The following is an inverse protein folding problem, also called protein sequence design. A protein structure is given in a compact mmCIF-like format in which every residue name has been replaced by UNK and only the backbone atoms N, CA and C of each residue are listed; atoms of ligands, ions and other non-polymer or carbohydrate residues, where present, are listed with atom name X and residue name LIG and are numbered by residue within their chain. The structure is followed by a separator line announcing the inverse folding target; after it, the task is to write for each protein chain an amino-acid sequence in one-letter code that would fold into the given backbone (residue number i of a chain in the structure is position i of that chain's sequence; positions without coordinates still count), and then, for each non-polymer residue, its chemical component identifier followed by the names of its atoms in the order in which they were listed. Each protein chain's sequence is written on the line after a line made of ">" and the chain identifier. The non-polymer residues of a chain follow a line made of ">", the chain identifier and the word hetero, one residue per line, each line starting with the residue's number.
data_IF_669541966082
#
_entry.id   IF_669541966082
#
_cell.length_a   1.000
_cell.length_b   1.000
_cell.length_c   1.000
_cell.angle_alpha   90.00
_cell.angle_beta   90.00
_cell.angle_gamma   90.00
#
_symmetry.space_group_name_H-M   'P 1'
#
loop_
_entity.id
_entity.type
_entity.pdbx_description
1 polymer ?
#
# COMPACT_ATOMS: atom_id res chain seq x y z
N UNK A 1 -10.32 1.46 9.84
CA UNK A 1 -9.68 2.52 8.23
C UNK A 1 -7.84 1.77 7.80
N UNK A 2 -7.31 2.55 9.17
CA UNK A 2 -6.08 2.09 9.17
C UNK A 2 -5.48 0.69 9.46
N UNK A 3 -6.35 -0.86 10.31
CA UNK A 3 -6.08 -1.54 9.84
C UNK A 3 -6.32 -2.57 8.62
N UNK A 4 -7.27 -1.95 8.11
CA UNK A 4 -7.74 -2.42 6.64
C UNK A 4 -6.54 -2.37 6.01
N UNK A 5 -5.79 -0.57 5.73
CA UNK A 5 -4.74 -0.45 5.02
C UNK A 5 -3.43 -1.07 5.40
N UNK A 6 -3.23 -1.66 6.74
CA UNK A 6 -2.04 -2.34 7.17
C UNK A 6 -1.97 -4.09 6.50
N UNK A 7 -3.52 -4.72 6.91
CA UNK A 7 -4.35 -6.27 6.36
C UNK A 7 -3.85 -6.07 4.55
N UNK A 8 -4.15 -4.91 3.94
CA UNK A 8 -4.01 -5.12 2.58
C UNK A 8 -2.42 -4.50 1.74
N UNK A 9 -1.62 -3.79 3.12
CA UNK A 9 -0.28 -3.76 2.91
C UNK A 9 0.47 -5.21 2.90
N UNK A 10 0.02 -5.86 4.07
CA UNK A 10 0.87 -7.01 3.90
C UNK A 10 0.39 -8.55 3.27
N UNK A 11 -0.52 -8.12 2.46
CA UNK A 11 -0.97 -9.45 1.38
C UNK A 11 0.03 -8.92 0.12
N UNK A 12 0.67 -7.43 0.23
CA UNK A 12 1.08 -7.61 -1.29
C UNK A 12 2.55 -8.38 -0.94
N UNK A 13 3.38 -8.63 -2.19
CA UNK A 13 4.47 -9.28 -2.36
C UNK A 13 5.74 -8.06 -2.18
N UNK A 14 7.13 -8.79 -1.94
CA UNK A 14 7.93 -7.78 -1.12
C UNK A 14 8.32 -6.58 -2.10
N UNK A 15 8.11 -6.66 -3.35
CA UNK A 15 8.45 -5.89 -5.04
C UNK A 15 7.41 -4.79 -4.33
N UNK A 16 6.19 -4.77 -4.74
CA UNK A 16 5.57 -4.13 -4.68
C UNK A 16 4.94 -3.49 -3.51
N UNK A 17 5.45 -4.26 -2.15
CA UNK A 17 5.26 -3.36 -1.15
C UNK A 17 6.73 -2.57 -0.72
N UNK A 18 7.65 -2.68 -1.76
CA UNK A 18 9.18 -1.47 -1.41
C UNK A 18 8.27 -0.32 -2.98
N UNK A 19 7.78 -0.17 -3.87
CA UNK A 19 7.39 0.06 -4.97
C UNK A 19 5.92 1.05 -4.43
N UNK A 20 5.13 0.91 -3.64
CA UNK A 20 4.17 1.51 -3.50
C UNK A 20 4.64 2.25 -1.76
N UNK A 21 5.79 1.78 -0.88
CA UNK A 21 6.17 3.26 -0.48
C UNK A 21 6.57 4.35 -0.81
N UNK A 22 7.33 3.93 -1.88
CA UNK A 22 7.93 5.26 -2.96
C UNK A 22 7.22 6.00 -2.83
N UNK A 23 6.15 5.29 -3.86
CA UNK A 23 4.76 6.22 -4.34
C UNK A 23 4.14 7.02 -3.24
N UNK A 24 4.04 6.18 -2.17
CA UNK A 24 3.20 6.97 -1.20
C UNK A 24 4.30 8.18 -0.80
N UNK A 25 6.02 7.88 -0.59
CA UNK A 25 6.78 8.79 -0.04
C UNK A 25 6.57 10.06 -0.72
N UNK A 26 6.60 9.60 -1.93
CA UNK A 26 6.81 10.78 -3.23
C UNK A 26 5.24 11.34 -3.13
N UNK A 27 4.16 10.90 -3.00
CA UNK A 27 2.87 11.70 -3.03
C UNK A 27 2.14 12.46 -1.98
N UNK A 28 3.21 11.83 -0.64
CA UNK A 28 2.72 12.92 0.62
C UNK A 28 4.12 13.79 0.89
N UNK A 29 5.26 13.53 0.11
CA UNK A 29 6.46 14.52 0.57
C UNK A 29 7.43 13.99 1.95
N UNK A 30 7.21 12.96 2.35
CA UNK A 30 7.62 12.31 3.13
C UNK A 30 8.96 11.17 3.03
N UNK A 31 9.46 10.33 3.92
CA UNK A 31 10.55 9.29 3.66
C UNK A 31 9.68 8.14 3.61
N UNK A 32 10.10 7.04 3.03
CA UNK A 32 9.65 5.51 3.06
C UNK A 32 9.60 4.55 4.48
N UNK A 33 10.64 5.17 5.45
CA UNK A 33 10.80 5.02 6.37
C UNK A 33 9.23 5.53 7.39
N UNK A 34 8.81 6.78 6.83
CA UNK A 34 7.80 7.56 7.67
C UNK A 34 6.82 6.90 7.22
N UNK A 35 6.14 6.43 6.01
CA UNK A 35 5.06 5.71 5.52
C UNK A 35 5.02 4.35 6.18
N UNK A 36 6.45 3.62 5.99
CA UNK A 36 6.14 2.35 6.06
C UNK A 36 5.85 2.28 8.25
N UNK A 37 6.61 2.94 8.73
CA UNK A 37 6.52 3.09 10.31
C UNK A 37 5.54 3.85 10.77
N UNK A 38 4.90 4.68 10.19
CA UNK A 38 4.29 5.78 10.96
C UNK A 38 2.46 5.30 10.90
N UNK A 39 2.90 5.48 9.31
CA UNK A 39 1.65 5.45 8.72
C UNK A 39 0.74 3.74 8.50
N UNK A 40 1.82 2.63 8.04
CA UNK A 40 1.43 1.56 7.71
C UNK A 40 1.30 0.70 9.26
N UNK A 41 2.16 0.32 9.71
CA UNK A 41 2.59 0.04 11.17
C UNK A 41 2.31 0.58 12.10
N UNK A 42 2.21 1.77 12.15
CA UNK A 42 1.86 2.88 13.43
C UNK A 42 0.24 3.46 13.65
N UNK A 43 -0.27 3.21 11.89
CA UNK A 43 -1.41 3.28 12.04
C UNK A 43 -1.99 5.32 11.80
N UNK A 44 -0.59 6.14 11.90
CA UNK A 44 -1.10 7.94 12.07
C UNK A 44 -1.20 7.67 11.21
N UNK A 45 -2.07 7.99 10.55
CA UNK A 45 -2.45 8.24 8.70
C UNK A 45 -3.60 9.21 8.74
N UNK A 46 -3.16 10.83 8.71
CA UNK A 46 -4.04 11.93 8.63
C UNK A 46 -5.56 11.41 8.26
N UNK A 47 -6.41 11.86 9.07
CA UNK A 47 -7.53 11.30 8.77
C UNK A 47 -8.46 11.40 6.72
N UNK A 48 -7.77 12.77 6.48
CA UNK A 48 -7.90 13.46 5.37
C UNK A 48 -7.33 12.70 3.70
N UNK A 49 -6.13 11.74 4.50
CA UNK A 49 -5.85 10.81 3.70
C UNK A 49 -5.97 9.35 3.67
N UNK A 50 -6.81 9.04 4.80
CA UNK A 50 -6.85 7.47 5.06
C UNK A 50 -7.65 6.68 3.78
N UNK A 51 -8.72 7.67 3.18
CA UNK A 51 -9.25 7.18 1.73
C UNK A 51 -8.77 7.07 0.87
N UNK A 52 -7.95 7.70 0.66
CA UNK A 52 -7.27 8.09 -0.37
C UNK A 52 -5.83 6.65 -0.68
N UNK A 53 -5.16 6.78 0.58
CA UNK A 53 -4.33 6.08 0.85
C UNK A 53 -4.79 3.97 0.26
N UNK A 54 -5.95 4.20 1.17
CA UNK A 54 -6.45 3.13 1.33
C UNK A 54 -6.63 2.61 -0.65
N UNK A 55 -7.40 3.66 -1.14
CA UNK A 55 -7.66 3.75 -2.90
C UNK A 55 -6.38 3.31 -3.52
N UNK A 56 -5.01 3.39 -3.84
CA UNK A 56 -4.02 3.41 -3.64
C UNK A 56 -3.53 1.92 -3.38
N UNK A 57 -3.89 1.41 -2.12
CA UNK A 57 -2.99 0.14 -1.38
C UNK A 57 -4.27 -1.10 -2.32
N UNK A 58 -5.19 -0.55 -2.23
CA UNK A 58 -6.29 -1.68 -3.38
C UNK A 58 -6.34 -1.84 -4.32
N UNK A 59 -5.57 -0.93 -5.18
CA UNK A 59 -5.21 -0.53 -6.61
C UNK A 59 -4.28 -1.78 -6.87
N UNK A 60 -3.05 -1.48 -6.20
CA UNK A 60 -1.84 -2.13 -6.13
C UNK A 60 -2.32 -3.73 -5.40
N UNK A 61 -2.83 -4.24 -4.86
CA UNK A 61 -3.23 -5.49 -4.43
C UNK A 61 -4.28 -6.43 -5.50
N UNK A 62 -4.95 -5.47 -6.27
CA UNK A 62 -6.14 -5.20 -7.45
C UNK A 62 -5.07 -5.97 -8.91
N UNK A 63 -4.56 -5.33 -8.94
CA UNK A 63 -3.40 -6.04 -10.22
C UNK A 63 -2.38 -6.73 -10.09
N UNK A 64 -1.99 -6.79 -8.54
CA UNK A 64 -0.98 -8.24 -8.29
C UNK A 64 -2.07 -9.66 -8.67
N UNK A 65 -3.54 -9.25 -8.03
CA UNK A 65 -4.07 -10.39 -8.35
C UNK A 65 -4.39 -10.75 -9.63
N UNK A 66 -4.40 -10.00 -10.29
CA UNK A 66 -4.80 -9.27 -11.99
C UNK A 66 -3.62 -10.34 -12.83
N UNK A 67 -2.12 -10.17 -12.49
CA UNK A 67 -1.19 -10.94 -12.62
C UNK A 67 -0.88 -12.34 -12.32
N UNK A 68 -1.28 -12.16 -10.92
CA UNK A 68 -0.87 -13.85 -10.46
C UNK A 68 -2.14 -14.89 -10.67
N UNK A 69 -3.28 -14.31 -11.35
CA UNK A 69 -4.34 -15.09 -12.69
C UNK A 69 -3.73 -15.30 -13.96
N UNK A 70 -3.02 -14.34 -14.32
CA UNK A 70 -2.37 -14.35 -15.77
C UNK A 70 -1.58 -15.66 -16.01
N UNK A 71 -0.41 -15.45 -14.27
CA UNK A 71 0.23 -16.80 -14.42
C UNK A 71 -0.33 -17.96 -14.22
N UNK A 72 -1.35 -18.21 -13.78
CA UNK A 72 -2.14 -19.39 -13.03
C UNK A 72 -3.65 -19.95 -14.75
N UNK A 73 -3.47 -18.97 -15.36
CA UNK A 73 -4.30 -19.11 -16.63
C UNK A 73 -2.99 -19.99 -17.94
N UNK A 74 -2.17 -20.01 -17.88
CA UNK A 74 -0.62 -20.55 -18.27
C UNK A 74 -0.21 -21.72 -18.34
#
# INVERSE_FOLDING_TARGET
>A
MTDQIKRIFISLRADRKSAIRVVLATRYNMSVDSVKNMWIYGGKIPAKYQKEVLEILQNELKKQIDEDKKILAK
#
